data_IF_837274242509
#
_entry.id   IF_837274242509
#
_cell.length_a   1.000
_cell.length_b   1.000
_cell.length_c   1.000
_cell.angle_alpha   90.00
_cell.angle_beta   90.00
_cell.angle_gamma   90.00
#
_symmetry.space_group_name_H-M   'P 1'
#
loop_
_entity.id
_entity.type
_entity.pdbx_description
1 polymer ?
#
# COMPACT_ATOMS: atom_id res chain seq x y z
N UNK A 1 24.06 -19.64 43.29
CA UNK A 1 24.73 -19.88 44.80
C UNK A 1 24.40 -18.78 45.59
N UNK A 2 23.40 -18.34 46.09
CA UNK A 2 22.96 -16.99 47.51
C UNK A 2 22.76 -18.15 48.93
N UNK A 3 23.01 -18.08 49.74
CA UNK A 3 23.13 -18.47 50.51
C UNK A 3 21.56 -18.24 51.35
N UNK A 4 20.82 -19.02 51.98
CA UNK A 4 19.27 -19.06 52.76
C UNK A 4 20.10 -18.79 54.15
N UNK A 5 18.97 -17.49 54.88
CA UNK A 5 19.68 -17.61 56.38
C UNK A 5 18.07 -17.66 56.70
N UNK A 6 18.24 -18.14 58.13
CA UNK A 6 16.44 -18.69 59.06
C UNK A 6 16.43 -17.53 59.66
N UNK A 7 15.40 -16.97 59.98
CA UNK A 7 15.21 -16.07 61.09
C UNK A 7 14.34 -16.93 62.10
N UNK A 8 14.59 -17.30 63.02
CA UNK A 8 13.85 -17.86 64.30
C UNK A 8 12.90 -16.83 64.75
N UNK A 9 11.79 -17.09 65.36
CA UNK A 9 11.24 -17.03 66.61
C UNK A 9 10.06 -15.47 66.38
N UNK A 10 8.55 -16.27 66.21
CA UNK A 10 7.66 -14.92 66.58
C UNK A 10 6.71 -15.78 67.13
N UNK A 11 5.80 -15.70 68.28
CA UNK A 11 5.12 -16.39 69.23
C UNK A 11 3.58 -16.87 68.20
N UNK A 12 2.86 -17.85 68.21
CA UNK A 12 1.95 -18.04 67.77
C UNK A 12 0.48 -16.91 68.75
N UNK A 13 0.02 -16.23 68.05
CA UNK A 13 -1.53 -15.71 68.38
C UNK A 13 -2.53 -16.25 66.94
N UNK A 14 -3.71 -16.95 67.82
CA UNK A 14 -4.34 -17.60 67.29
C UNK A 14 -5.34 -16.32 67.15
N UNK A 15 -5.02 -16.70 65.48
CA UNK A 15 -6.32 -15.31 64.78
C UNK A 15 -7.43 -16.71 63.81
N UNK A 16 -8.26 -16.67 63.77
CA UNK A 16 -9.25 -17.19 63.05
C UNK A 16 -9.48 -17.14 61.68
N UNK A 17 -8.67 -17.06 60.49
CA UNK A 17 -8.59 -16.90 59.24
C UNK A 17 -9.72 -17.37 58.54
N UNK A 18 -11.25 -16.27 58.49
CA UNK A 18 -11.97 -16.62 57.04
C UNK A 18 -11.46 -16.77 55.96
N UNK A 19 -11.30 -17.71 55.57
CA UNK A 19 -10.96 -17.96 54.13
C UNK A 19 -11.95 -17.67 53.26
N UNK A 20 -12.09 -16.37 52.36
CA UNK A 20 -13.40 -16.03 51.63
C UNK A 20 -12.56 -16.72 50.26
N UNK A 21 -12.54 -17.94 49.65
CA UNK A 21 -12.67 -18.05 48.43
C UNK A 21 -13.73 -17.10 47.32
N UNK A 22 -12.88 -16.34 47.17
CA UNK A 22 -13.69 -15.20 45.82
C UNK A 22 -13.70 -16.69 44.74
N UNK A 23 -14.34 -16.90 44.22
CA UNK A 23 -14.31 -17.56 43.08
C UNK A 23 -14.69 -16.37 42.00
N UNK A 24 -13.95 -16.51 41.26
CA UNK A 24 -13.69 -15.61 40.20
C UNK A 24 -14.55 -16.58 39.05
N UNK A 25 -15.97 -15.97 38.55
CA UNK A 25 -15.91 -16.97 37.69
C UNK A 25 -16.24 -16.39 36.22
N UNK A 26 -15.26 -16.76 35.72
CA UNK A 26 -15.23 -15.86 34.06
C UNK A 26 -16.07 -16.91 33.54
N UNK A 27 -17.58 -15.89 33.44
CA UNK A 27 -17.90 -16.15 32.54
C UNK A 27 -17.49 -16.02 30.90
N UNK A 28 -16.82 -16.88 30.49
CA UNK A 28 -16.69 -16.86 29.23
C UNK A 28 -17.71 -17.16 28.58
N UNK A 29 -18.21 -15.86 28.38
CA UNK A 29 -19.59 -15.30 27.15
C UNK A 29 -18.88 -16.19 26.08
N UNK A 30 -19.68 -17.07 24.83
CA UNK A 30 -19.42 -17.75 23.83
C UNK A 30 -19.87 -16.23 23.11
N UNK A 31 -18.94 -16.03 22.71
CA UNK A 31 -18.96 -14.57 21.46
C UNK A 31 -20.20 -15.15 20.30
N UNK A 32 -21.11 -15.08 20.24
CA UNK A 32 -22.32 -15.20 19.24
C UNK A 32 -21.26 -15.45 18.16
N UNK A 33 -21.26 -16.04 17.43
CA UNK A 33 -20.92 -16.07 15.63
C UNK A 33 -21.98 -15.04 14.83
N UNK A 34 -21.13 -13.74 13.95
CA UNK A 34 -22.37 -12.75 13.55
C UNK A 34 -23.05 -13.61 12.32
N UNK A 35 -24.26 -13.86 12.28
CA UNK A 35 -24.53 -14.42 10.66
C UNK A 35 -24.86 -13.05 9.86
N UNK A 36 -24.99 -13.33 8.58
CA UNK A 36 -25.20 -12.32 7.74
C UNK A 36 -25.80 -13.38 6.55
N UNK A 37 -27.30 -12.63 6.22
CA UNK A 37 -27.92 -13.11 4.95
C UNK A 37 -28.16 -11.77 3.68
N UNK A 38 -27.17 -12.32 3.03
CA UNK A 38 -27.44 -11.23 2.16
C UNK A 38 -28.75 -12.19 0.69
N UNK A 39 -29.62 -11.35 0.76
CA UNK A 39 -30.89 -11.49 -0.19
C UNK A 39 -31.17 -10.31 -1.72
N UNK A 40 -31.71 -11.01 -2.48
CA UNK A 40 -32.40 -10.22 -3.76
C UNK A 40 -31.16 -9.74 -4.33
N UNK A 41 -30.71 -11.19 -4.30
CA UNK A 41 -29.33 -11.08 -5.79
C UNK A 41 -29.30 -11.65 -7.02
N UNK A 42 -28.52 -11.08 -7.78
CA UNK A 42 -28.30 -12.73 -9.00
C UNK A 42 -27.07 -13.27 -8.96
N UNK A 43 -27.17 -14.43 -7.86
CA UNK A 43 -25.64 -14.62 -7.67
C UNK A 43 -25.02 -15.73 -8.34
N UNK A 44 -23.74 -16.08 -8.98
CA UNK A 44 -23.50 -17.19 -9.76
C UNK A 44 -22.51 -17.54 -8.98
N UNK A 45 -22.15 -18.85 -9.16
CA UNK A 45 -20.67 -19.50 -8.45
C UNK A 45 -20.36 -20.90 -9.11
N UNK A 46 -19.53 -21.72 -8.81
CA UNK A 46 -19.26 -22.93 -10.27
C UNK A 46 -19.42 -23.81 -8.40
N UNK A 47 -20.17 -25.03 -8.51
CA UNK A 47 -19.86 -26.57 -7.77
C UNK A 47 -18.86 -27.00 -7.98
N UNK A 48 -18.48 -27.73 -7.29
CA UNK A 48 -17.13 -28.76 -7.27
C UNK A 48 -16.61 -29.74 -8.35
N UNK A 49 -17.49 -29.60 -8.98
CA UNK A 49 -18.16 -30.09 -10.53
C UNK A 49 -17.54 -29.19 -11.66
N UNK A 50 -17.61 -27.58 -11.24
CA UNK A 50 -17.35 -26.83 -12.00
C UNK A 50 -18.57 -26.27 -13.27
N UNK A 51 -20.06 -26.65 -12.88
CA UNK A 51 -21.40 -26.41 -12.94
C UNK A 51 -21.50 -24.97 -12.64
N UNK A 52 -21.84 -24.12 -13.58
CA UNK A 52 -22.13 -22.59 -13.51
C UNK A 52 -23.55 -22.85 -12.42
N UNK A 53 -23.85 -22.56 -11.42
CA UNK A 53 -25.24 -22.19 -10.57
C UNK A 53 -25.31 -20.76 -10.93
N UNK A 54 -26.61 -20.16 -10.65
CA UNK A 54 -27.53 -19.17 -10.66
C UNK A 54 -28.03 -19.32 -8.49
N UNK A 55 -27.73 -18.40 -8.10
CA UNK A 55 -28.48 -18.18 -6.89
C UNK A 55 -29.07 -17.02 -6.30
N UNK A 56 -30.49 -17.00 -5.28
CA UNK A 56 -30.98 -15.89 -5.08
C UNK A 56 -30.83 -14.97 -3.46
N UNK A 57 -29.62 -15.98 -2.78
CA UNK A 57 -29.29 -15.78 -1.43
C UNK A 57 -27.90 -16.44 -1.03
N UNK A 58 -26.92 -15.51 -0.20
CA UNK A 58 -25.86 -16.08 0.56
C UNK A 58 -26.14 -15.99 1.56
N UNK A 59 -25.58 -17.02 3.23
CA UNK A 59 -26.04 -16.61 4.71
C UNK A 59 -23.75 -17.07 4.38
N UNK A 60 -23.81 -16.01 5.19
CA UNK A 60 -22.21 -16.34 6.17
C UNK A 60 -21.92 -16.03 7.51
N UNK A 61 -21.14 -16.74 8.06
CA UNK A 61 -21.00 -16.42 9.25
C UNK A 61 -19.41 -16.13 10.00
N UNK A 62 -19.39 -14.91 10.50
CA UNK A 62 -17.80 -14.27 10.35
C UNK A 62 -17.34 -14.49 9.43
N UNK A 63 -16.13 -15.07 8.81
CA UNK A 63 -15.91 -14.88 7.51
C UNK A 63 -16.04 -15.84 6.53
N UNK A 64 -16.78 -16.83 6.39
CA UNK A 64 -17.11 -18.16 6.48
C UNK A 64 -18.56 -18.36 5.36
N UNK A 65 -18.61 -18.88 4.13
CA UNK A 65 -19.86 -18.66 3.49
C UNK A 65 -20.62 -20.06 4.34
N UNK A 66 -21.61 -20.17 4.81
CA UNK A 66 -22.31 -21.07 5.23
C UNK A 66 -22.95 -22.07 3.98
N UNK A 67 -24.13 -20.61 3.17
CA UNK A 67 -25.12 -21.48 2.25
C UNK A 67 -25.58 -20.68 1.37
N UNK A 68 -25.77 -21.43 0.84
CA UNK A 68 -26.21 -20.04 -0.71
C UNK A 68 -27.78 -20.74 -0.85
N UNK A 69 -28.60 -19.79 -1.32
CA UNK A 69 -30.31 -20.13 -1.15
C UNK A 69 -30.66 -20.12 -2.58
N UNK A 70 -30.70 -21.64 -3.60
CA UNK A 70 -31.70 -20.88 -5.02
C UNK A 70 -32.85 -20.21 -4.81
N UNK A 71 -34.03 -20.23 -4.20
CA UNK A 71 -34.66 -19.77 -4.14
C UNK A 71 -35.02 -18.83 -2.52
N UNK A 72 -35.93 -17.60 -3.01
CA UNK A 72 -36.33 -16.97 -1.93
C UNK A 72 -37.36 -17.26 -0.95
N UNK A 73 -37.91 -18.44 -1.21
CA UNK A 73 -38.22 -19.58 -0.22
C UNK A 73 -37.75 -20.10 1.12
N UNK A 74 -36.82 -20.17 0.41
CA UNK A 74 -35.66 -21.28 1.39
C UNK A 74 -34.64 -19.75 2.37
N UNK A 75 -35.26 -18.47 2.90
CA UNK A 75 -34.02 -17.90 3.34
C UNK A 75 -34.60 -17.81 4.90
N UNK A 76 -33.47 -17.96 5.82
CA UNK A 76 -33.39 -18.37 7.25
C UNK A 76 -34.31 -16.73 7.81
N UNK A 77 -34.82 -17.25 8.78
CA UNK A 77 -35.51 -15.93 9.65
C UNK A 77 -34.66 -15.34 11.04
N UNK A 78 -33.49 -16.20 11.06
CA UNK A 78 -32.65 -16.04 12.19
C UNK A 78 -31.23 -15.06 12.27
N UNK A 79 -30.99 -14.96 10.72
CA UNK A 79 -29.76 -13.84 10.40
C UNK A 79 -29.63 -12.63 11.41
N UNK A 80 -28.72 -12.78 11.89
CA UNK A 80 -28.71 -11.45 12.69
C UNK A 80 -28.42 -9.92 11.70
N UNK A 81 -27.97 -10.18 10.63
CA UNK A 81 -28.02 -9.16 9.72
C UNK A 81 -28.28 -9.55 8.19
N UNK A 82 -29.47 -8.43 7.80
CA UNK A 82 -29.71 -8.80 6.43
C UNK A 82 -29.34 -7.73 5.84
N UNK A 83 -28.87 -8.16 4.20
CA UNK A 83 -28.62 -6.92 3.30
C UNK A 83 -29.14 -7.62 1.90
N UNK A 84 -29.95 -6.60 1.74
CA UNK A 84 -30.69 -6.24 0.45
C UNK A 84 -29.82 -6.17 -0.92
N UNK A 85 -29.60 -7.31 -1.63
CA UNK A 85 -28.46 -6.82 -3.10
C UNK A 85 -29.08 -6.20 -3.89
N UNK A 86 -31.02 -5.63 -4.04
CA UNK A 86 -31.31 -4.81 -4.77
C UNK A 86 -31.69 -5.27 -6.13
N UNK A 87 -31.48 -7.26 -6.13
CA UNK A 87 -31.21 -7.51 -7.82
C UNK A 87 -29.58 -7.17 -8.48
N UNK A 88 -28.71 -6.99 -7.78
CA UNK A 88 -27.33 -6.82 -7.97
C UNK A 88 -26.68 -8.38 -8.46
N UNK A 89 -25.75 -7.99 -9.38
CA UNK A 89 -25.07 -9.15 -9.60
C UNK A 89 -23.91 -9.32 -8.40
N UNK A 90 -24.19 -11.08 -7.77
CA UNK A 90 -22.63 -11.33 -7.00
C UNK A 90 -22.16 -12.67 -7.68
N UNK A 91 -20.96 -12.28 -7.40
CA UNK A 91 -20.06 -13.47 -8.03
C UNK A 91 -18.65 -13.95 -7.07
N UNK A 92 -18.11 -14.58 -6.80
CA UNK A 92 -16.61 -14.64 -6.11
C UNK A 92 -15.32 -13.61 -6.41
N UNK A 93 -14.59 -12.71 -5.34
CA UNK A 93 -14.14 -12.49 -5.35
C UNK A 93 -13.16 -12.67 -7.06
N UNK A 94 -12.79 -11.94 -7.44
CA UNK A 94 -11.96 -11.77 -8.56
C UNK A 94 -10.17 -11.95 -8.00
N UNK A 95 -9.64 -12.59 -8.62
CA UNK A 95 -7.96 -13.42 -8.35
C UNK A 95 -7.33 -13.12 -9.32
N UNK A 96 -6.10 -12.13 -9.13
CA UNK A 96 -5.54 -11.57 -9.87
C UNK A 96 -3.95 -12.79 -10.18
N UNK A 97 -3.90 -13.37 -11.13
CA UNK A 97 -2.83 -14.63 -11.46
C UNK A 97 -1.16 -13.75 -11.26
N UNK A 98 -0.89 -12.87 -11.57
CA UNK A 98 0.27 -11.99 -11.70
C UNK A 98 0.01 -10.38 -11.49
N UNK A 99 -0.04 -9.99 -10.11
CA UNK A 99 0.69 -8.59 -9.74
C UNK A 99 1.64 -8.42 -9.01
N UNK A 100 1.96 -6.92 -9.32
CA UNK A 100 2.72 -6.53 -8.11
C UNK A 100 2.35 -5.68 -7.14
N UNK A 101 1.84 -5.94 -6.20
CA UNK A 101 0.75 -5.79 -4.97
C UNK A 101 1.63 -4.64 -4.03
N UNK A 102 2.68 -4.70 -3.86
CA UNK A 102 3.57 -3.73 -3.27
C UNK A 102 4.50 -2.74 -3.92
N UNK A 103 4.72 -2.91 -5.19
CA UNK A 103 4.94 -1.41 -6.06
C UNK A 103 3.83 -0.71 -6.47
N UNK A 104 2.76 -1.52 -6.59
CA UNK A 104 1.44 -0.91 -6.96
C UNK A 104 1.10 0.14 -5.52
N UNK A 105 1.53 -0.23 -4.13
CA UNK A 105 1.25 0.43 -3.27
C UNK A 105 2.04 1.54 -2.79
N UNK A 106 3.47 1.47 -3.53
CA UNK A 106 4.24 2.32 -3.80
C UNK A 106 3.91 3.14 -4.81
N UNK A 107 3.38 3.12 -5.52
CA UNK A 107 2.75 4.05 -6.90
C UNK A 107 1.33 4.83 -6.09
N UNK A 108 0.80 4.22 -4.95
CA UNK A 108 -0.29 5.24 -4.78
C UNK A 108 0.20 6.28 -3.61
N UNK A 109 1.32 5.88 -3.56
CA UNK A 109 1.68 6.56 -1.82
C UNK A 109 2.70 7.89 -2.65
N UNK A 110 2.94 8.22 -3.98
CA UNK A 110 4.09 9.10 -4.79
C UNK A 110 3.01 9.69 -5.99
N UNK A 111 3.86 10.60 -6.23
CA UNK A 111 3.41 11.56 -7.16
C UNK A 111 2.81 10.70 -8.52
N UNK A 112 1.68 10.74 -9.02
CA UNK A 112 1.66 10.10 -9.94
C UNK A 112 1.37 11.30 -11.55
N UNK A 113 2.19 11.27 -12.75
CA UNK A 113 2.58 11.93 -13.68
C UNK A 113 2.06 11.33 -14.74
N UNK A 114 1.35 10.30 -14.79
CA UNK A 114 0.78 9.91 -15.85
C UNK A 114 -0.10 10.66 -16.43
N UNK A 115 -0.40 11.01 -18.12
CA UNK A 115 -1.19 11.06 -18.78
C UNK A 115 -1.02 12.80 -19.07
N UNK A 116 -0.15 13.26 -18.06
CA UNK A 116 -0.15 15.22 -18.46
C UNK A 116 0.39 15.63 -19.21
N UNK A 117 0.16 17.26 -19.51
CA UNK A 117 0.14 17.80 -20.96
C UNK A 117 1.32 18.59 -20.94
N UNK A 118 2.06 18.58 -19.90
CA UNK A 118 2.99 20.10 -19.94
C UNK A 118 3.67 19.94 -18.76
N UNK A 119 5.41 20.54 -18.50
CA UNK A 119 5.68 20.32 -17.20
C UNK A 119 5.02 21.04 -16.49
N UNK A 120 4.93 22.24 -16.60
CA UNK A 120 4.08 23.38 -15.73
C UNK A 120 3.33 22.73 -14.67
N UNK A 121 2.25 21.93 -15.80
CA UNK A 121 1.55 21.00 -14.59
C UNK A 121 1.99 19.79 -14.27
N UNK A 122 3.40 18.98 -14.19
CA UNK A 122 3.56 18.28 -13.79
C UNK A 122 4.62 18.75 -12.34
N UNK A 123 5.13 19.99 -12.41
CA UNK A 123 5.40 20.48 -11.11
C UNK A 123 4.50 20.76 -10.27
N UNK A 124 3.11 21.77 -10.86
CA UNK A 124 2.08 21.87 -10.20
C UNK A 124 1.67 20.92 -8.95
N UNK A 125 2.00 19.66 -9.87
CA UNK A 125 1.21 18.19 -9.03
C UNK A 125 2.32 17.75 -7.82
N UNK A 126 3.56 18.01 -8.06
CA UNK A 126 4.50 17.64 -7.39
C UNK A 126 4.52 18.49 -5.94
N UNK A 127 4.28 20.09 -6.83
CA UNK A 127 4.03 21.14 -5.57
C UNK A 127 3.06 20.22 -4.38
N UNK A 128 1.94 20.55 -5.14
CA UNK A 128 0.45 19.95 -4.57
C UNK A 128 0.83 18.86 -3.70
N UNK A 129 1.34 18.03 -4.09
CA UNK A 129 2.35 16.54 -3.47
C UNK A 129 2.71 16.49 -2.33
N UNK A 130 3.69 17.62 -2.33
CA UNK A 130 4.80 18.21 -1.54
C UNK A 130 4.29 19.11 -0.19
N UNK A 131 3.20 19.48 -0.52
CA UNK A 131 2.09 20.50 0.35
C UNK A 131 1.53 19.78 1.20
N UNK A 132 0.91 18.32 0.84
CA UNK A 132 -0.15 17.45 1.42
C UNK A 132 0.79 16.45 2.65
N UNK A 133 2.47 16.68 1.68
CA UNK A 133 2.77 15.18 2.63
C UNK A 133 4.28 16.22 3.26
N UNK A 134 4.02 17.57 4.16
CA UNK A 134 5.10 17.62 4.37
C UNK A 134 6.35 17.23 5.45
N UNK A 135 5.92 15.69 5.82
CA UNK A 135 7.23 15.10 6.92
C UNK A 135 7.89 14.04 5.86
N UNK A 136 7.89 13.77 4.42
CA UNK A 136 8.22 12.64 4.01
C UNK A 136 9.55 13.47 3.36
N UNK A 137 10.41 12.79 3.45
CA UNK A 137 12.17 13.40 3.34
C UNK A 137 12.48 13.30 1.81
N UNK A 138 11.41 12.91 0.90
CA UNK A 138 12.20 12.56 -0.36
C UNK A 138 10.58 12.95 -1.55
N UNK A 139 11.20 13.62 -2.59
CA UNK A 139 9.41 13.70 -3.11
C UNK A 139 9.75 12.93 -4.29
N UNK A 140 8.80 11.46 -4.22
CA UNK A 140 9.03 10.28 -5.39
C UNK A 140 7.62 10.92 -6.38
N UNK A 141 8.26 10.23 -7.63
CA UNK A 141 6.92 10.23 -8.32
C UNK A 141 7.62 9.44 -9.95
N UNK A 142 6.58 9.12 -10.43
CA UNK A 142 6.46 8.57 -11.87
C UNK A 142 5.12 8.86 -12.85
N UNK A 143 5.57 8.49 -14.07
CA UNK A 143 4.96 8.98 -15.13
C UNK A 143 4.93 9.93 -16.32
N UNK A 144 5.80 10.82 -16.02
CA UNK A 144 5.91 11.77 -16.72
C UNK A 144 6.60 11.24 -18.52
N UNK A 145 6.16 12.48 -18.83
CA UNK A 145 6.73 11.42 -20.68
C UNK A 145 6.62 12.94 -21.72
N UNK A 146 7.45 13.65 -21.50
CA UNK A 146 7.79 14.91 -22.44
C UNK A 146 7.06 14.66 -23.59
N UNK A 147 7.29 13.89 -24.82
CA UNK A 147 6.36 13.56 -25.87
C UNK A 147 4.96 13.56 -25.95
N UNK A 148 4.55 13.88 -24.65
CA UNK A 148 3.50 14.38 -24.78
C UNK A 148 2.86 15.73 -24.68
N UNK A 149 3.93 16.49 -24.23
CA UNK A 149 3.69 17.66 -23.99
C UNK A 149 4.24 18.73 -25.24
N UNK A 150 4.06 19.81 -25.81
CA UNK A 150 3.87 21.26 -26.52
C UNK A 150 5.12 20.98 -27.47
N UNK A 151 6.37 20.54 -26.72
CA UNK A 151 7.30 21.35 -26.93
C UNK A 151 8.33 19.86 -26.86
N UNK A 152 8.03 18.62 -26.66
CA UNK A 152 8.68 17.43 -26.57
C UNK A 152 9.92 17.48 -25.86
N UNK A 153 10.28 18.25 -25.25
CA UNK A 153 11.75 18.64 -24.16
C UNK A 153 12.15 18.12 -23.46
N UNK A 154 13.06 17.87 -23.23
CA UNK A 154 13.08 17.14 -21.88
C UNK A 154 12.68 18.57 -20.31
N UNK A 155 12.63 18.24 -19.52
CA UNK A 155 12.53 19.00 -18.66
C UNK A 155 13.35 19.08 -17.68
N UNK A 156 13.43 20.38 -16.69
CA UNK A 156 14.50 21.01 -15.97
C UNK A 156 14.29 20.82 -14.28
N UNK A 157 15.25 20.64 -13.84
CA UNK A 157 15.16 20.67 -12.72
C UNK A 157 14.84 21.95 -11.85
N UNK A 158 15.06 23.45 -12.82
CA UNK A 158 14.84 25.13 -12.84
C UNK A 158 13.51 24.71 -12.23
N UNK A 159 12.74 24.19 -13.02
CA UNK A 159 11.04 24.08 -12.90
C UNK A 159 10.88 23.53 -11.72
N UNK A 160 11.23 22.88 -11.32
CA UNK A 160 10.78 22.60 -9.93
C UNK A 160 11.55 23.78 -8.88
N UNK A 161 12.73 23.96 -8.87
CA UNK A 161 13.31 24.98 -7.93
C UNK A 161 13.00 26.13 -7.71
N UNK A 162 12.05 26.50 -8.88
CA UNK A 162 11.07 27.80 -8.87
C UNK A 162 9.88 27.66 -7.73
N UNK A 163 9.89 26.53 -7.36
CA UNK A 163 8.27 26.13 -6.23
C UNK A 163 9.59 26.53 -4.89
N UNK A 164 8.20 26.56 -3.88
CA UNK A 164 8.85 26.26 -2.50
C UNK A 164 9.21 25.23 -2.13
N UNK A 165 9.95 24.12 -2.93
CA UNK A 165 9.79 22.50 -2.32
C UNK A 165 11.31 22.43 -1.77
N UNK A 166 11.94 22.54 -0.74
CA UNK A 166 13.41 22.47 -0.45
C UNK A 166 13.85 20.67 0.12
N UNK A 167 13.28 20.23 -0.91
CA UNK A 167 13.52 18.53 0.23
C UNK A 167 13.72 18.03 -1.26
N UNK A 168 14.52 16.49 -1.85
CA UNK A 168 15.05 15.77 -2.81
C UNK A 168 13.64 15.74 -3.49
N UNK A 169 13.96 15.91 -5.18
CA UNK A 169 12.41 15.10 -5.62
C UNK A 169 13.26 14.36 -6.63
N UNK A 170 12.40 13.29 -6.88
CA UNK A 170 12.81 12.24 -8.18
C UNK A 170 11.59 11.63 -8.89
N UNK A 171 11.53 12.09 -10.51
CA UNK A 171 10.68 11.42 -10.67
C UNK A 171 10.84 10.67 -12.14
N UNK A 172 10.45 9.34 -12.08
CA UNK A 172 10.74 8.47 -13.19
C UNK A 172 10.14 8.66 -14.27
N UNK A 173 10.59 8.93 -15.76
CA UNK A 173 9.96 8.65 -16.66
C UNK A 173 9.19 7.75 -16.85
N UNK A 174 7.88 7.61 -17.53
CA UNK A 174 7.02 6.34 -17.75
C UNK A 174 7.44 4.77 -18.16
N UNK A 175 8.27 5.29 -19.12
CA UNK A 175 9.18 3.98 -19.85
C UNK A 175 10.10 3.40 -18.55
N UNK A 176 10.55 4.38 -17.45
CA UNK A 176 11.53 3.50 -16.38
C UNK A 176 12.92 4.44 -17.34
N UNK A 177 13.29 4.63 -18.58
CA UNK A 177 14.36 5.30 -19.10
C UNK A 177 14.95 6.25 -18.78
N UNK A 178 14.58 7.32 -17.99
CA UNK A 178 14.84 8.57 -17.54
C UNK A 178 14.20 8.76 -16.10
N UNK A 179 15.32 9.90 -15.76
CA UNK A 179 14.59 10.20 -14.43
C UNK A 179 14.78 11.82 -14.57
N UNK A 180 13.94 12.48 -13.65
CA UNK A 180 13.92 13.54 -13.54
C UNK A 180 14.34 14.29 -11.53
N UNK A 181 15.59 14.42 -11.89
CA UNK A 181 15.78 15.39 -10.57
C UNK A 181 15.55 17.18 -10.10
N UNK A 182 15.24 17.92 -8.79
CA UNK A 182 15.65 18.81 -8.23
C UNK A 182 17.21 19.30 -8.30
N UNK A 183 17.32 20.37 -8.33
CA UNK A 183 18.71 20.71 -7.72
C UNK A 183 19.14 19.99 -6.28
N UNK A 184 18.22 19.95 -5.09
CA UNK A 184 18.60 19.63 -3.89
C UNK A 184 18.81 18.23 -4.15
N UNK A 185 18.08 17.06 -4.62
CA UNK A 185 18.22 15.39 -5.15
C UNK A 185 19.73 15.53 -5.88
N UNK A 186 20.31 16.52 -7.39
CA UNK A 186 21.62 16.47 -7.80
C UNK A 186 22.59 16.30 -6.71
N UNK A 187 22.60 17.71 -5.75
CA UNK A 187 23.62 18.14 -4.97
C UNK A 187 23.91 16.71 -3.61
N UNK A 188 22.80 16.19 -3.13
CA UNK A 188 22.67 15.37 -2.59
C UNK A 188 23.38 13.88 -3.10
N UNK A 189 23.39 13.96 -4.64
CA UNK A 189 24.15 12.80 -5.59
C UNK A 189 25.49 13.53 -5.83
N UNK A 190 25.88 14.68 -5.41
CA UNK A 190 26.98 15.46 -5.87
C UNK A 190 27.30 15.07 -7.47
N UNK A 191 26.15 15.27 -7.90
CA UNK A 191 25.98 15.67 -9.17
C UNK A 191 26.66 17.11 -9.57
N UNK A 192 27.28 17.05 -10.16
CA UNK A 192 28.29 18.82 -11.38
C UNK A 192 28.97 18.69 -12.44
N UNK A 193 29.04 19.79 -13.22
CA UNK A 193 29.43 19.79 -14.39
C UNK A 193 30.58 18.68 -14.55
N UNK A 194 31.47 18.76 -13.79
CA UNK A 194 32.62 17.55 -13.77
C UNK A 194 32.63 16.31 -13.24
N UNK A 195 31.05 15.99 -13.08
CA UNK A 195 30.91 14.34 -12.83
C UNK A 195 30.41 14.01 -14.22
N UNK A 196 31.22 13.08 -14.51
CA UNK A 196 31.13 12.35 -16.02
C UNK A 196 30.47 11.59 -15.66
N UNK A 197 29.75 11.20 -17.23
CA UNK A 197 28.45 9.98 -17.64
C UNK A 197 29.11 8.54 -17.38
N UNK A 198 28.15 7.81 -16.46
CA UNK A 198 28.66 6.66 -16.39
C UNK A 198 28.24 5.44 -17.47
N UNK A 199 28.81 4.25 -17.58
CA UNK A 199 28.59 3.53 -19.01
C UNK A 199 27.20 3.10 -19.10
N UNK A 200 27.05 3.36 -20.25
CA UNK A 200 25.58 2.92 -20.31
C UNK A 200 24.46 3.99 -19.70
N UNK A 201 24.98 4.78 -18.99
CA UNK A 201 23.86 6.56 -18.79
C UNK A 201 24.36 7.73 -19.44
N UNK A 202 23.62 8.43 -19.48
CA UNK A 202 24.08 9.93 -19.78
C UNK A 202 23.17 10.96 -18.40
N UNK A 203 24.40 12.33 -18.14
CA UNK A 203 23.72 13.09 -17.21
C UNK A 203 23.28 13.97 -18.58
N UNK A 204 22.24 14.49 -18.85
CA UNK A 204 21.74 15.58 -19.71
C UNK A 204 22.44 17.05 -19.21
N UNK A 205 22.83 17.64 -20.30
CA UNK A 205 23.13 18.89 -19.54
C UNK A 205 23.34 19.97 -21.12
N UNK A 206 23.21 21.38 -20.35
CA UNK A 206 23.04 22.60 -20.31
C UNK A 206 24.13 22.99 -22.21
N UNK A 207 24.20 24.49 -22.47
CA UNK A 207 24.94 24.56 -23.10
C UNK A 207 26.16 24.91 -22.97
N UNK A 208 26.27 25.44 -21.23
CA UNK A 208 27.02 25.70 -20.29
C UNK A 208 27.78 24.62 -19.84
N UNK A 209 27.25 23.23 -20.21
CA UNK A 209 27.84 21.82 -19.11
C UNK A 209 27.37 21.39 -18.27
N UNK A 210 26.61 22.30 -18.23
CA UNK A 210 25.58 21.92 -16.45
C UNK A 210 24.53 21.43 -16.61
N UNK A 211 24.48 20.29 -15.15
CA UNK A 211 23.38 19.25 -15.58
C UNK A 211 21.89 19.94 -15.29
N UNK A 212 21.24 19.32 -16.74
CA UNK A 212 19.80 19.93 -16.05
C UNK A 212 18.86 19.44 -15.52
N UNK A 213 19.57 17.85 -15.12
CA UNK A 213 18.48 17.34 -14.22
C UNK A 213 17.97 16.18 -14.40
N UNK A 214 17.75 16.34 -15.69
CA UNK A 214 17.49 14.85 -16.33
C UNK A 214 18.80 13.80 -16.91
N UNK A 215 18.51 12.41 -16.12
CA UNK A 215 19.42 11.35 -16.40
C UNK A 215 18.62 10.47 -16.46
N UNK A 216 19.79 9.76 -17.34
CA UNK A 216 19.24 8.59 -18.84
C UNK A 216 19.84 6.87 -18.08
N UNK A 217 19.39 5.87 -18.48
CA UNK A 217 19.83 4.72 -18.16
C UNK A 217 20.85 4.68 -16.49
N UNK A 218 21.61 3.88 -16.84
CA UNK A 218 22.65 3.90 -15.55
C UNK A 218 22.78 4.87 -14.87
N UNK A 219 23.15 6.42 -15.80
CA UNK A 219 22.89 7.45 -14.73
C UNK A 219 21.72 7.88 -13.70
N UNK A 220 20.63 7.15 -13.79
CA UNK A 220 19.64 7.22 -12.85
C UNK A 220 20.03 6.54 -11.71
N UNK A 221 21.09 5.63 -11.29
CA UNK A 221 21.63 5.36 -10.23
C UNK A 221 22.21 6.12 -9.21
N UNK A 222 22.97 6.96 -10.28
CA UNK A 222 23.59 8.63 -9.60
C UNK A 222 22.58 9.01 -8.29
N UNK A 223 21.49 9.09 -8.87
CA UNK A 223 20.53 9.68 -7.85
C UNK A 223 19.26 8.93 -7.06
N UNK A 224 18.98 7.81 -7.27
CA UNK A 224 18.42 6.51 -6.97
C UNK A 224 18.97 5.84 -6.05
N UNK A 225 20.47 6.10 -5.99
CA UNK A 225 20.98 5.09 -4.79
C UNK A 225 21.45 5.97 -3.59
N UNK A 226 20.62 7.25 -3.45
CA UNK A 226 20.49 8.18 -2.54
C UNK A 226 19.34 8.14 -2.10
N UNK A 227 18.40 7.32 -2.23
CA UNK A 227 17.01 7.34 -2.02
C UNK A 227 17.29 6.34 -0.94
N UNK A 228 16.39 7.04 0.59
CA UNK A 228 16.56 5.83 1.38
C UNK A 228 15.67 4.09 1.23
N UNK A 229 16.25 3.22 1.41
CA UNK A 229 15.48 1.81 1.23
C UNK A 229 14.04 2.23 2.43
N UNK A 230 12.99 1.55 1.75
CA UNK A 230 11.76 1.85 2.09
C UNK A 230 11.84 0.63 3.45
N UNK A 231 11.22 1.21 4.82
CA UNK A 231 11.08 0.88 6.24
C UNK A 231 10.03 -0.50 6.28
N UNK A 232 10.02 -1.18 7.23
CA UNK A 232 8.99 -2.47 7.38
C UNK A 232 7.56 -1.59 7.35
N UNK A 233 7.43 0.02 8.00
CA UNK A 233 6.31 0.55 8.33
C UNK A 233 5.29 1.21 6.81
N UNK A 234 6.81 1.63 5.61
CA UNK A 234 6.15 1.93 4.55
C UNK A 234 6.01 0.89 3.40
N UNK A 235 6.44 -0.25 4.02
CA UNK A 235 5.72 -1.30 3.10
C UNK A 235 4.54 -1.59 3.37
N UNK A 236 4.12 -2.04 4.43
CA UNK A 236 2.71 -2.20 5.09
C UNK A 236 2.00 -1.13 4.76
N UNK A 237 2.26 0.39 5.09
CA UNK A 237 1.47 1.31 4.47
C UNK A 237 1.30 0.94 2.87
N UNK A 238 2.12 1.01 2.45
CA UNK A 238 1.69 0.68 0.61
C UNK A 238 0.74 -0.65 0.17
N UNK A 239 1.60 -1.73 1.34
CA UNK A 239 0.38 -2.79 1.29
C UNK A 239 -0.89 -2.54 1.33
N UNK A 240 -1.47 -1.99 2.84
CA UNK A 240 -2.71 -1.42 3.36
C UNK A 240 -3.70 -0.53 1.93
N UNK A 241 -2.51 0.35 1.54
CA UNK A 241 -2.95 1.07 0.46
C UNK A 241 -3.63 0.25 -1.39
N UNK A 242 -2.22 -0.66 -1.56
CA UNK A 242 -2.62 -1.18 -2.49
C UNK A 242 -4.29 -2.77 -2.43
N UNK A 243 -4.07 -2.88 -0.90
CA UNK A 243 -5.61 -3.95 -1.11
C UNK A 243 -6.88 -3.13 -0.99
N UNK A 244 -6.52 -2.12 -0.24
CA UNK A 244 -8.09 -1.16 -0.33
C UNK A 244 -8.57 -0.43 -1.78
N UNK A 245 -7.40 0.00 -2.41
CA UNK A 245 -7.17 0.03 -4.03
C UNK A 245 -7.92 -1.06 -4.72
N UNK A 246 -7.21 -2.26 -4.90
CA UNK A 246 -7.98 -3.43 -5.38
C UNK A 246 -9.00 -3.91 -5.18
N UNK A 247 -9.36 -3.89 -4.01
CA UNK A 247 -10.65 -4.48 -3.43
C UNK A 247 -11.68 -3.34 -3.63
N UNK A 248 -11.55 -2.26 -3.88
CA UNK A 248 -12.85 -1.16 -4.92
C UNK A 248 -13.14 -1.78 -6.23
N UNK A 249 -12.68 -2.51 -7.20
CA UNK A 249 -12.54 -3.48 -8.03
C UNK A 249 -12.94 -4.78 -7.61
N UNK A 250 -13.26 -5.62 -7.10
CA UNK A 250 -13.22 -6.58 -6.45
C UNK A 250 -12.66 -7.67 -6.80
N UNK A 251 -10.92 -7.31 -6.90
CA UNK A 251 -10.15 -8.04 -6.24
C UNK A 251 -9.84 -8.40 -4.84
N UNK A 252 -9.72 -9.74 -4.83
CA UNK A 252 -9.89 -10.23 -2.91
C UNK A 252 -8.03 -11.32 -2.89
N UNK A 253 -8.16 -11.30 -3.87
CA UNK A 253 -6.51 -12.20 -3.88
C UNK A 253 -5.90 -11.78 -5.30
N UNK A 254 -4.02 -12.17 -4.88
CA UNK A 254 -3.43 -11.81 -5.93
C UNK A 254 -2.06 -12.88 -5.70
N UNK A 255 -1.55 -13.49 -6.64
CA UNK A 255 -0.38 -14.10 -6.57
C UNK A 255 0.98 -12.81 -7.29
N UNK A 256 1.26 -12.40 -5.87
CA UNK A 256 2.22 -11.63 -6.06
C UNK A 256 3.90 -12.15 -7.10
N UNK A 257 4.18 -11.29 -8.00
CA UNK A 257 5.18 -11.78 -8.65
C UNK A 257 6.69 -11.24 -8.27
N UNK A 258 6.26 -10.03 -7.76
CA UNK A 258 7.55 -9.31 -7.17
C UNK A 258 7.81 -9.22 -5.92
N UNK A 259 7.43 -9.76 -5.27
CA UNK A 259 7.79 -9.45 -3.69
C UNK A 259 8.88 -10.24 -3.17
N UNK A 260 9.42 -9.29 -2.11
CA UNK A 260 10.95 -10.06 -1.57
C UNK A 260 10.62 -10.94 -0.12
N UNK A 261 11.89 -11.44 -0.19
CA UNK A 261 12.05 -12.21 1.18
C UNK A 261 11.66 -11.61 2.36
N UNK A 262 11.80 -9.94 2.90
CA UNK A 262 11.64 -9.65 3.88
C UNK A 262 10.30 -8.72 4.24
N UNK A 263 9.42 -9.09 2.83
CA UNK A 263 8.25 -8.17 2.95
C UNK A 263 7.05 -9.40 3.24
N UNK A 264 7.63 -11.11 3.03
CA UNK A 264 6.78 -11.70 3.57
C UNK A 264 6.98 -12.30 4.89
N UNK A 265 7.80 -11.77 5.42
CA UNK A 265 7.89 -11.80 7.25
C UNK A 265 7.25 -10.78 7.87
#
# INVERSE_FOLDING_TARGET
MIDWVPLQGVKKSAMRSYLYIFTLLTSTFPSLADTTLIKNINGYTLTSEDILINFKGLRFTDDRIDEIYLNDADFPSDADHVIDGRGRTLIPGLIDAHGHVGSYGFSLLRVNLVGIKSEEEAVARVLRFSEANPAIPWILGRGWNQVLWDNANFPSAKSIDQTTIDRPVWLTRIDGHAGWANSVALELAAINRDTADPVGGQIVRDEDGNPTGVLIDTAMNLVSSQIPSPTLEDEKTALTAAMKALGKFGITSVHDAGINSQTVR
#
